data_IF_263581187688
#
_entry.id   IF_263581187688
#
_cell.length_a   1.000
_cell.length_b   1.000
_cell.length_c   1.000
_cell.angle_alpha   90.00
_cell.angle_beta   90.00
_cell.angle_gamma   90.00
#
_symmetry.space_group_name_H-M   'P 1'
#
loop_
_entity.id
_entity.type
_entity.pdbx_description
1 polymer ?
#
# COMPACT_ATOMS: atom_id res chain seq x y z
N UNK A 1 -14.98 55.02 -79.84
CA UNK A 1 -13.78 55.83 -79.17
C UNK A 1 -13.97 56.53 -78.00
N UNK A 2 -12.82 56.15 -77.49
CA UNK A 2 -13.32 56.23 -75.47
C UNK A 2 -13.06 55.03 -74.43
N UNK A 3 -12.42 54.41 -74.41
CA UNK A 3 -12.07 54.05 -72.89
C UNK A 3 -12.74 53.54 -72.11
N UNK A 4 -12.22 51.70 -72.27
CA UNK A 4 -12.30 50.98 -71.07
C UNK A 4 -12.40 50.82 -69.54
N UNK A 5 -12.53 50.67 -68.92
CA UNK A 5 -12.17 50.35 -66.97
C UNK A 5 -12.66 49.27 -66.81
N UNK A 6 -11.75 47.67 -67.24
CA UNK A 6 -11.91 46.65 -66.27
C UNK A 6 -11.17 47.02 -64.96
N UNK A 7 -12.06 46.16 -63.88
CA UNK A 7 -11.49 46.13 -62.45
C UNK A 7 -12.25 44.82 -62.04
N UNK A 8 -11.31 43.40 -62.37
CA UNK A 8 -11.06 42.47 -61.39
C UNK A 8 -11.86 41.80 -60.22
N UNK A 9 -12.52 41.16 -60.47
CA UNK A 9 -13.05 39.98 -59.58
C UNK A 9 -11.73 39.96 -59.19
N UNK A 10 -10.96 40.64 -57.33
CA UNK A 10 -10.44 39.77 -56.91
C UNK A 10 -10.82 38.62 -55.92
N UNK A 11 -10.40 37.53 -56.27
CA UNK A 11 -10.86 36.62 -55.20
C UNK A 11 -10.36 36.62 -53.85
N UNK A 12 -11.69 36.79 -53.21
CA UNK A 12 -11.26 36.47 -51.56
C UNK A 12 -10.44 34.85 -51.29
N UNK A 13 -9.34 34.72 -50.52
CA UNK A 13 -8.86 33.76 -50.34
C UNK A 13 -9.51 32.95 -49.01
N UNK A 14 -10.45 32.04 -49.25
CA UNK A 14 -10.97 31.60 -48.20
C UNK A 14 -10.26 30.73 -47.26
N UNK A 15 -10.36 30.95 -45.60
CA UNK A 15 -9.70 30.03 -44.89
C UNK A 15 -8.56 29.69 -43.91
N UNK A 16 -7.96 30.44 -43.04
CA UNK A 16 -7.56 30.13 -42.04
C UNK A 16 -8.12 30.15 -40.75
N UNK A 17 -9.40 30.15 -40.56
CA UNK A 17 -10.72 29.70 -39.62
C UNK A 17 -10.55 28.34 -39.38
N UNK A 18 -10.79 27.35 -39.84
CA UNK A 18 -10.79 26.24 -39.74
C UNK A 18 -9.98 25.40 -38.96
N UNK A 19 -8.91 25.55 -39.70
CA UNK A 19 -7.31 24.82 -39.21
C UNK A 19 -7.18 25.56 -37.41
N UNK A 20 -7.20 26.59 -37.26
CA UNK A 20 -6.99 26.87 -35.59
C UNK A 20 -8.18 26.74 -34.79
N UNK A 21 -9.46 26.57 -35.38
CA UNK A 21 -10.56 26.02 -34.62
C UNK A 21 -10.00 24.31 -34.61
N UNK A 22 -9.76 23.59 -35.50
CA UNK A 22 -9.37 21.92 -35.60
C UNK A 22 -8.31 22.01 -34.10
N UNK A 23 -7.03 22.92 -34.40
CA UNK A 23 -6.18 22.77 -33.81
C UNK A 23 -6.37 23.43 -32.26
N UNK A 24 -7.26 23.91 -31.68
CA UNK A 24 -7.76 23.97 -30.14
C UNK A 24 -8.85 22.74 -30.20
N UNK A 25 -9.40 22.44 -31.02
CA UNK A 25 -10.54 21.04 -30.18
C UNK A 25 -9.90 19.73 -30.57
N UNK A 26 -8.96 20.11 -31.31
CA UNK A 26 -7.52 18.85 -31.22
C UNK A 26 -6.71 18.80 -29.66
N UNK A 27 -6.20 20.14 -29.55
CA UNK A 27 -6.07 19.91 -27.84
C UNK A 27 -6.61 20.05 -27.04
N UNK A 28 -7.99 20.73 -26.56
CA UNK A 28 -9.15 19.95 -25.82
C UNK A 28 -9.58 18.86 -25.13
N UNK A 29 -9.07 17.79 -26.65
CA UNK A 29 -9.73 16.30 -26.55
C UNK A 29 -8.66 15.58 -26.20
N UNK A 30 -7.51 16.24 -26.43
CA UNK A 30 -5.93 15.49 -25.81
C UNK A 30 -5.52 15.94 -24.31
N UNK A 31 -5.69 17.12 -23.80
CA UNK A 31 -6.31 17.33 -22.76
C UNK A 31 -7.09 16.46 -21.97
N UNK A 32 -8.45 16.72 -21.98
CA UNK A 32 -9.04 15.61 -21.52
C UNK A 32 -8.91 14.28 -21.42
N UNK A 33 -8.61 13.50 -22.49
CA UNK A 33 -7.89 12.44 -22.62
C UNK A 33 -6.83 12.43 -21.43
N UNK A 34 -5.90 12.94 -21.69
CA UNK A 34 -4.65 12.98 -21.00
C UNK A 34 -4.75 13.40 -18.85
N UNK A 35 -5.62 14.21 -18.88
CA UNK A 35 -6.44 14.52 -17.40
C UNK A 35 -7.24 13.09 -17.27
N UNK A 36 -8.28 12.27 -17.99
CA UNK A 36 -8.66 11.18 -17.80
C UNK A 36 -7.90 9.99 -17.66
N UNK A 37 -6.57 9.87 -18.30
CA UNK A 37 -5.60 9.17 -17.99
C UNK A 37 -4.64 9.05 -16.97
N UNK A 38 -4.17 10.13 -16.44
CA UNK A 38 -4.12 10.80 -15.40
C UNK A 38 -4.59 10.79 -13.86
N UNK A 39 -6.08 10.65 -13.97
CA UNK A 39 -7.03 10.57 -12.99
C UNK A 39 -7.33 9.08 -12.66
N UNK A 40 -7.56 8.61 -14.17
CA UNK A 40 -7.29 7.02 -13.66
C UNK A 40 -5.83 6.46 -13.30
N UNK A 41 -4.75 6.99 -13.70
CA UNK A 41 -3.51 6.33 -13.18
C UNK A 41 -3.57 6.95 -11.70
N UNK A 42 -4.02 8.16 -11.00
CA UNK A 42 -3.85 8.04 -9.76
C UNK A 42 -4.68 7.80 -8.83
N UNK A 43 -6.53 7.33 -9.66
CA UNK A 43 -6.89 6.50 -8.90
C UNK A 43 -6.82 5.08 -8.96
N UNK A 44 -6.18 4.25 -10.31
CA UNK A 44 -5.81 3.65 -9.51
C UNK A 44 -4.57 3.29 -8.79
N UNK A 45 -4.34 2.29 -7.48
CA UNK A 45 -3.34 2.60 -6.62
C UNK A 45 -1.56 1.97 -7.06
N UNK A 46 -1.83 1.68 -8.54
CA UNK A 46 -0.54 1.46 -9.11
C UNK A 46 0.75 2.59 -8.90
N UNK A 47 0.59 3.54 -8.71
CA UNK A 47 1.56 5.09 -8.88
C UNK A 47 2.30 4.60 -7.58
N UNK A 48 1.98 4.02 -6.65
CA UNK A 48 2.76 3.37 -5.23
C UNK A 48 3.11 1.77 -5.41
N UNK A 49 3.81 1.99 -6.38
CA UNK A 49 4.86 0.48 -6.25
C UNK A 49 4.90 0.68 -4.73
N UNK A 50 4.82 -0.40 -3.96
CA UNK A 50 5.48 -0.65 -2.01
C UNK A 50 6.29 -1.81 -2.48
N UNK A 51 7.23 -1.01 -3.15
CA UNK A 51 9.22 -1.93 -2.83
C UNK A 51 9.67 -1.31 -2.11
N UNK A 52 10.18 -2.39 -1.45
CA UNK A 52 11.35 -1.81 -0.15
C UNK A 52 12.40 -1.04 -1.31
N UNK A 53 13.13 0.22 -0.60
CA UNK A 53 13.97 0.64 -0.90
C UNK A 53 14.54 1.14 0.21
N UNK A 54 15.96 1.00 0.17
CA UNK A 54 16.89 1.34 1.54
C UNK A 54 16.52 2.76 2.00
N UNK A 55 16.48 3.56 1.19
CA UNK A 55 15.91 4.95 1.41
C UNK A 55 15.01 5.52 2.06
N UNK A 56 13.83 4.70 1.14
CA UNK A 56 12.35 4.78 1.91
C UNK A 56 12.29 4.06 2.84
N UNK A 57 12.97 3.07 3.50
CA UNK A 57 13.06 2.13 4.76
C UNK A 57 13.24 3.14 5.93
N UNK A 58 14.01 3.49 5.52
CA UNK A 58 14.77 4.44 6.77
C UNK A 58 13.78 5.82 7.17
N UNK A 59 12.84 6.40 5.92
CA UNK A 59 11.78 7.55 6.51
C UNK A 59 10.41 6.08 6.84
N UNK A 60 10.07 5.38 6.32
CA UNK A 60 9.53 4.91 6.86
C UNK A 60 9.34 4.29 8.31
N UNK A 61 10.70 3.84 8.76
CA UNK A 61 11.44 3.68 10.19
C UNK A 61 10.64 4.84 11.03
N UNK A 62 11.43 6.18 10.24
CA UNK A 62 11.17 7.36 11.39
C UNK A 62 10.09 7.38 11.68
N UNK A 63 9.01 7.31 10.58
CA UNK A 63 7.49 7.74 10.52
C UNK A 63 7.04 6.87 11.56
N UNK A 64 7.41 6.11 11.94
CA UNK A 64 6.49 4.50 12.69
C UNK A 64 7.11 4.98 14.18
N UNK A 65 8.85 5.35 14.36
CA UNK A 65 8.81 5.88 15.54
C UNK A 65 8.33 7.02 15.78
N UNK A 66 8.14 7.72 15.12
CA UNK A 66 7.00 9.01 15.52
C UNK A 66 5.63 8.77 16.05
N UNK A 67 4.98 7.48 15.32
CA UNK A 67 3.85 7.08 15.46
C UNK A 67 3.99 6.44 17.29
N UNK A 68 4.92 5.72 18.06
CA UNK A 68 5.60 5.01 18.81
C UNK A 68 5.56 6.21 19.56
N UNK A 69 6.13 7.50 19.59
CA UNK A 69 6.48 8.69 20.34
C UNK A 69 5.18 9.21 20.75
N UNK A 70 4.23 8.86 19.86
CA UNK A 70 2.77 9.92 20.27
C UNK A 70 1.90 8.70 21.75
N UNK A 71 2.85 7.69 21.99
CA UNK A 71 1.92 6.65 22.85
C UNK A 71 2.28 7.38 24.58
N UNK A 72 3.43 8.03 24.47
CA UNK A 72 3.50 8.92 25.87
C UNK A 72 2.89 10.09 25.68
N UNK A 73 2.19 10.36 26.35
CA UNK A 73 1.80 12.13 26.62
C UNK A 73 2.79 12.56 26.98
N UNK A 74 2.49 14.07 26.78
CA UNK A 74 3.81 14.75 26.69
C UNK A 74 4.00 15.42 28.57
N UNK A 75 2.75 15.30 29.07
CA UNK A 75 2.70 15.51 30.41
C UNK A 75 3.22 14.83 31.99
N UNK A 76 4.03 13.72 31.30
CA UNK A 76 4.47 12.83 32.52
C UNK A 76 5.81 12.50 32.32
N UNK A 77 6.52 11.79 33.48
CA UNK A 77 7.56 11.06 33.01
C UNK A 77 7.95 10.45 32.58
N UNK A 78 8.24 11.02 31.25
CA UNK A 78 8.86 10.16 29.72
C UNK A 78 9.64 8.99 29.78
N UNK A 79 10.38 9.22 30.47
CA UNK A 79 11.60 7.77 30.70
C UNK A 79 10.62 6.41 31.29
N UNK A 80 10.17 6.96 32.67
CA UNK A 80 9.04 5.53 33.15
C UNK A 80 8.24 5.27 32.31
N UNK A 81 7.50 5.82 31.89
CA UNK A 81 6.22 5.23 31.10
C UNK A 81 7.02 4.56 30.07
N UNK A 82 8.46 5.00 29.45
CA UNK A 82 8.88 4.57 28.07
C UNK A 82 9.36 3.05 29.29
N UNK A 83 9.75 2.90 30.33
CA UNK A 83 10.40 2.05 30.90
C UNK A 83 8.90 0.77 31.27
N UNK A 84 8.07 1.11 31.46
CA UNK A 84 6.67 0.44 31.77
C UNK A 84 6.20 0.03 30.38
N UNK A 85 6.26 0.83 29.01
CA UNK A 85 6.26 0.05 27.88
C UNK A 85 6.71 -1.36 27.90
N UNK A 86 7.57 -0.46 27.89
CA UNK A 86 9.06 -2.51 27.47
C UNK A 86 9.05 -3.28 28.47
N UNK A 87 8.51 -3.10 29.97
CA UNK A 87 7.86 -4.14 31.13
C UNK A 87 7.24 -4.87 31.08
N UNK A 88 5.90 -4.01 30.19
CA UNK A 88 4.67 -4.71 29.89
C UNK A 88 5.03 -5.92 28.77
N UNK A 89 5.63 -5.22 27.48
CA UNK A 89 6.03 -6.28 26.63
C UNK A 89 6.65 -7.51 26.80
N UNK A 90 7.69 -7.20 27.69
CA UNK A 90 8.37 -8.32 28.22
C UNK A 90 7.52 -9.45 29.53
N UNK A 91 6.89 -8.69 30.12
CA UNK A 91 5.63 -9.68 30.83
C UNK A 91 5.09 -10.26 30.14
N UNK A 92 4.36 -9.97 28.79
CA UNK A 92 3.03 -10.34 27.81
C UNK A 92 4.37 -11.44 27.03
N UNK A 93 5.87 -11.74 27.24
CA UNK A 93 6.41 -12.36 26.16
C UNK A 93 6.48 -12.30 25.42
N UNK A 94 6.13 -10.76 24.42
CA UNK A 94 6.50 -10.38 23.45
C UNK A 94 7.70 -9.51 22.92
N UNK A 95 8.41 -10.36 22.44
CA UNK A 95 9.87 -9.97 22.52
C UNK A 95 9.85 -9.09 21.33
N UNK A 96 9.06 -9.06 20.45
CA UNK A 96 9.75 -8.32 19.24
C UNK A 96 8.53 -6.40 19.70
N UNK A 97 7.76 -6.76 20.54
CA UNK A 97 7.28 -5.59 20.49
C UNK A 97 8.33 -4.90 21.99
N UNK A 98 8.87 -5.62 22.75
CA UNK A 98 9.80 -5.09 24.11
C UNK A 98 10.78 -4.89 22.84
N UNK A 99 11.38 -4.74 21.92
CA UNK A 99 12.84 -4.21 21.50
C UNK A 99 12.44 -3.25 20.45
N UNK A 100 10.85 -3.35 20.09
CA UNK A 100 10.32 -2.25 19.10
C UNK A 100 10.68 -0.67 19.86
N UNK A 101 9.47 -0.76 20.94
CA UNK A 101 9.55 0.28 22.05
C UNK A 101 10.75 0.89 22.55
N UNK A 102 12.06 -0.20 23.03
CA UNK A 102 13.30 0.07 23.16
C UNK A 102 13.87 1.07 21.83
N UNK A 103 13.82 0.20 20.90
CA UNK A 103 14.32 1.41 19.66
C UNK A 103 13.79 2.24 18.94
N UNK A 104 12.52 2.47 19.81
CA UNK A 104 11.93 3.65 19.58
C UNK A 104 12.39 4.81 20.45
N UNK A 105 13.21 4.54 21.73
CA UNK A 105 13.60 5.53 22.42
C UNK A 105 13.39 6.91 22.08
N UNK A 106 14.47 6.90 20.95
CA UNK A 106 14.94 8.58 20.61
C UNK A 106 13.38 9.12 20.11
N UNK A 107 12.40 8.88 20.17
CA UNK A 107 11.39 9.33 19.87
C UNK A 107 10.42 9.67 21.09
N UNK A 108 10.62 8.38 22.23
CA UNK A 108 10.05 8.82 23.12
C UNK A 108 10.24 9.20 24.60
N UNK A 109 11.76 9.04 24.31
CA UNK A 109 12.31 10.22 25.80
C UNK A 109 12.35 11.43 25.87
N UNK A 110 12.85 12.16 26.76
CA UNK A 110 12.60 13.20 27.22
C UNK A 110 13.94 13.88 26.58
N UNK A 111 14.09 15.16 26.62
CA UNK A 111 15.21 15.95 25.69
C UNK A 111 16.65 15.27 26.38
N UNK A 112 16.93 15.36 28.04
CA UNK A 112 18.00 15.17 28.55
C UNK A 112 17.99 13.73 28.74
N UNK A 113 17.72 12.78 28.88
CA UNK A 113 17.54 11.39 28.46
C UNK A 113 17.97 10.97 26.91
N UNK A 114 17.75 12.04 26.38
CA UNK A 114 17.96 12.00 24.41
C UNK A 114 19.17 12.72 23.88
N UNK A 115 19.92 13.41 24.90
CA UNK A 115 21.11 13.81 24.85
C UNK A 115 21.96 12.53 25.30
N UNK A 116 21.86 12.10 26.07
CA UNK A 116 22.34 10.88 26.90
C UNK A 116 22.64 10.15 25.77
N UNK A 117 21.47 9.08 25.10
CA UNK A 117 21.04 8.27 24.58
C UNK A 117 21.73 8.78 23.29
N UNK A 118 21.78 9.96 23.06
CA UNK A 118 22.28 10.53 21.54
C UNK A 118 23.77 10.36 21.59
N UNK A 119 24.69 10.80 22.39
CA UNK A 119 26.16 10.37 23.09
C UNK A 119 26.63 9.58 23.05
N UNK A 120 25.48 8.45 23.27
CA UNK A 120 26.06 7.24 23.19
C UNK A 120 26.03 6.00 21.97
N UNK A 121 24.70 6.59 21.11
CA UNK A 121 23.83 6.14 19.70
C UNK A 121 23.70 7.72 18.70
N UNK A 122 24.37 8.09 18.12
CA UNK A 122 24.04 9.16 17.36
C UNK A 122 23.19 8.93 16.42
N UNK A 123 22.83 9.92 15.75
CA UNK A 123 21.28 9.68 15.04
C UNK A 123 22.39 9.30 13.94
N UNK A 124 21.65 8.18 13.30
CA UNK A 124 21.71 7.42 12.48
C UNK A 124 22.58 5.98 12.63
N UNK A 125 22.94 5.76 14.05
CA UNK A 125 23.17 4.51 14.38
C UNK A 125 22.64 3.74 14.07
N UNK A 126 22.95 2.45 13.95
CA UNK A 126 21.94 0.87 13.46
C UNK A 126 21.17 0.58 15.09
N UNK A 127 20.82 -0.15 15.06
CA UNK A 127 19.58 -0.62 15.70
C UNK A 127 20.30 -1.17 16.87
N UNK A 128 21.44 -1.96 16.75
CA UNK A 128 22.11 -3.01 17.89
C UNK A 128 22.87 -1.91 18.41
N UNK A 129 23.29 0.00 17.98
CA UNK A 129 24.00 0.48 18.78
C UNK A 129 22.74 1.09 19.72
N UNK A 130 21.31 1.78 19.08
CA UNK A 130 20.15 2.40 19.43
C UNK A 130 20.31 0.87 20.91
N UNK A 131 19.91 -0.09 20.62
CA UNK A 131 19.43 -1.14 21.47
C UNK A 131 20.27 -0.65 22.69
N UNK A 132 21.60 -1.01 22.83
CA UNK A 132 22.83 -1.00 23.90
C UNK A 132 22.70 -0.13 24.24
N UNK A 133 22.38 1.51 23.78
CA UNK A 133 22.44 2.97 24.75
C UNK A 133 20.74 2.59 25.22
N UNK A 134 19.83 2.54 24.71
CA UNK A 134 18.48 2.46 25.38
C UNK A 134 18.57 1.24 26.73
N UNK A 135 19.14 0.13 26.47
CA UNK A 135 19.24 -0.96 27.85
C UNK A 135 19.58 -0.08 28.91
N UNK A 136 20.56 1.21 28.83
CA UNK A 136 21.72 1.57 29.84
C UNK A 136 20.62 2.65 30.77
N UNK A 137 19.22 2.88 29.87
CA UNK A 137 18.47 4.06 30.10
C UNK A 137 16.85 3.07 31.04
N UNK A 138 16.74 1.80 30.80
CA UNK A 138 15.66 1.08 31.21
C UNK A 138 16.51 1.16 32.95
N UNK A 139 15.02 0.91 33.84
CA UNK A 139 15.49 0.13 35.09
C UNK A 139 16.51 -0.85 35.20
N UNK A 140 16.46 -0.91 36.57
CA UNK A 140 17.79 -2.28 36.69
C UNK A 140 16.84 -3.84 36.57
N UNK A 141 15.66 -3.35 37.11
CA UNK A 141 14.53 -4.85 36.71
C UNK A 141 13.86 -5.16 35.53
N UNK A 142 13.98 -4.15 34.77
CA UNK A 142 13.28 -4.19 33.40
C UNK A 142 14.42 -4.91 32.36
N UNK A 143 15.73 -4.40 32.27
CA UNK A 143 16.90 -4.20 31.97
C UNK A 143 17.29 -5.74 32.26
N UNK A 144 16.99 -6.48 33.82
CA UNK A 144 17.67 -7.62 34.06
C UNK A 144 16.78 -8.74 32.93
N UNK A 145 15.65 -8.49 32.97
CA UNK A 145 14.44 -9.25 32.59
C UNK A 145 14.74 -9.19 31.14
N UNK A 146 14.99 -7.61 30.43
CA UNK A 146 15.30 -8.04 29.12
C UNK A 146 16.36 -8.91 28.34
N UNK A 147 17.50 -8.52 29.35
CA UNK A 147 18.58 -9.28 29.12
C UNK A 147 18.71 -10.85 28.89
N UNK A 148 17.97 -11.04 30.07
CA UNK A 148 17.39 -12.52 30.41
C UNK A 148 16.51 -13.37 28.82
N UNK A 149 15.32 -12.72 28.46
CA UNK A 149 14.44 -12.65 27.33
C UNK A 149 15.18 -12.72 26.09
N UNK A 150 15.20 -11.37 25.81
CA UNK A 150 15.62 -11.16 24.45
C UNK A 150 16.87 -10.77 23.75
N UNK A 151 16.98 -12.12 22.48
CA UNK A 151 18.50 -12.05 21.90
C UNK A 151 18.56 -10.43 21.47
N UNK A 152 20.30 -9.98 22.31
CA UNK A 152 20.76 -8.69 22.05
C UNK A 152 21.10 -8.47 20.50
N UNK A 153 20.63 -7.69 19.70
CA UNK A 153 21.16 -7.49 18.27
C UNK A 153 22.71 -7.29 18.11
N UNK A 154 23.30 -7.19 19.21
CA UNK A 154 25.04 -6.92 18.98
C UNK A 154 25.45 -8.64 18.79
N UNK A 155 24.86 -9.28 19.47
CA UNK A 155 25.26 -11.10 19.72
C UNK A 155 25.02 -11.36 18.41
N UNK A 156 23.97 -11.14 17.54
CA UNK A 156 23.38 -11.43 16.26
C UNK A 156 24.24 -10.67 15.24
N UNK A 157 25.61 -11.07 15.24
CA UNK A 157 26.69 -10.71 14.14
C UNK A 157 26.34 -10.75 12.90
N UNK A 158 24.77 -11.12 12.63
CA UNK A 158 24.46 -11.71 11.24
C UNK A 158 23.29 -10.89 10.77
N UNK A 159 22.50 -9.98 10.19
CA UNK A 159 21.65 -9.12 9.68
C UNK A 159 20.25 -10.10 10.01
N UNK A 160 20.26 -11.29 10.27
CA UNK A 160 18.46 -12.01 10.49
C UNK A 160 18.73 -11.76 11.67
N UNK A 161 17.13 -12.19 11.95
CA UNK A 161 16.38 -11.62 12.77
C UNK A 161 16.93 -12.70 14.01
N UNK A 162 16.74 -12.57 15.03
CA UNK A 162 16.79 -13.73 16.43
C UNK A 162 16.39 -14.53 16.42
N UNK A 163 16.57 -15.92 16.76
CA UNK A 163 16.05 -17.10 16.46
C UNK A 163 14.93 -16.74 17.60
N UNK A 164 13.37 -17.01 16.78
CA UNK A 164 12.41 -17.25 17.65
C UNK A 164 11.92 -18.61 18.51
N UNK A 165 11.55 -18.29 19.25
CA UNK A 165 11.15 -19.77 20.27
C UNK A 165 10.49 -20.63 19.24
N UNK A 166 10.76 -21.55 18.31
CA UNK A 166 10.17 -22.34 17.20
C UNK A 166 9.31 -22.93 17.50
N UNK A 167 7.61 -22.09 17.04
CA UNK A 167 6.90 -23.25 17.43
C UNK A 167 6.43 -23.33 15.92
N UNK A 168 6.20 -24.60 15.81
CA UNK A 168 6.37 -25.37 14.25
C UNK A 168 5.33 -24.69 13.62
N UNK A 169 4.93 -23.58 12.75
CA UNK A 169 4.01 -23.06 12.49
C UNK A 169 2.92 -24.29 12.06
N UNK A 170 3.84 -25.66 11.07
CA UNK A 170 2.52 -26.80 10.56
C UNK A 170 2.02 -26.84 12.10
N UNK A 171 2.33 -26.93 12.99
CA UNK A 171 1.95 -27.81 14.23
C UNK A 171 0.51 -27.28 14.50
N UNK A 172 0.20 -25.68 14.37
CA UNK A 172 -0.60 -25.06 14.27
C UNK A 172 -1.71 -25.38 13.05
N UNK A 173 -1.58 -25.62 11.94
CA UNK A 173 -2.60 -25.59 10.90
C UNK A 173 -3.30 -26.78 10.86
N UNK A 174 -2.60 -28.12 11.59
CA UNK A 174 -3.56 -29.36 11.74
C UNK A 174 -2.78 -30.39 10.67
N UNK A 175 -3.43 -31.59 11.26
CA UNK A 175 -3.26 -32.92 10.66
C UNK A 175 -3.88 -33.38 9.57
N UNK A 176 -3.51 -34.61 9.44
CA UNK A 176 -4.31 -35.57 8.45
C UNK A 176 -5.61 -35.64 9.07
N UNK A 177 -6.04 -36.14 10.50
CA UNK A 177 -6.54 -36.39 10.93
C UNK A 177 -8.21 -35.15 11.43
N UNK A 178 -7.17 -34.07 11.77
CA UNK A 178 -8.29 -32.65 11.22
C UNK A 178 -8.34 -32.49 9.83
N UNK A 179 -8.08 -32.80 8.94
CA UNK A 179 -8.52 -32.33 7.28
C UNK A 179 -10.04 -33.37 7.69
N UNK A 180 -9.41 -35.08 7.85
CA UNK A 180 -10.72 -35.98 7.56
C UNK A 180 -12.02 -35.49 8.22
N UNK A 181 -11.64 -34.90 9.77
CA UNK A 181 -12.75 -34.31 10.61
C UNK A 181 -13.70 -33.39 9.58
N UNK A 182 -12.81 -32.20 9.42
CA UNK A 182 -13.51 -31.44 9.06
C UNK A 182 -13.81 -31.30 7.67
N UNK A 183 -13.20 -32.24 6.89
CA UNK A 183 -13.77 -32.81 5.49
C UNK A 183 -15.17 -33.84 5.69
N UNK A 184 -15.42 -34.57 7.02
CA UNK A 184 -16.73 -34.98 7.23
C UNK A 184 -18.02 -34.25 7.47
N UNK A 185 -17.29 -33.48 8.12
CA UNK A 185 -18.35 -32.33 8.55
C UNK A 185 -18.72 -31.55 7.89
N UNK A 186 -18.16 -31.58 6.39
CA UNK A 186 -18.73 -30.18 5.47
C UNK A 186 -19.51 -30.98 4.88
N UNK A 187 -19.43 -32.88 4.40
CA UNK A 187 -20.02 -33.79 3.64
C UNK A 187 -21.55 -33.29 4.62
N UNK A 188 -21.52 -33.73 6.02
CA UNK A 188 -22.83 -33.25 6.46
C UNK A 188 -23.52 -31.99 6.70
N UNK A 189 -22.79 -30.78 6.71
CA UNK A 189 -23.09 -29.81 6.47
C UNK A 189 -22.76 -29.11 5.63
N UNK A 190 -23.34 -28.31 4.33
CA UNK A 190 -22.55 -28.00 3.68
C UNK A 190 -22.39 -26.02 3.64
N UNK A 191 -23.34 -25.81 4.80
CA UNK A 191 -22.94 -24.29 5.23
C UNK A 191 -21.52 -24.41 6.04
N UNK A 192 -20.85 -24.94 6.17
CA UNK A 192 -19.75 -25.58 7.16
C UNK A 192 -18.15 -24.71 6.64
N UNK A 193 -17.71 -23.78 7.91
CA UNK A 193 -16.80 -22.76 6.53
C UNK A 193 -15.30 -23.64 5.91
N UNK A 194 -15.43 -23.38 5.08
CA UNK A 194 -14.09 -24.11 4.44
C UNK A 194 -12.38 -23.39 4.55
N UNK A 195 -12.85 -23.05 5.36
CA UNK A 195 -11.47 -22.06 5.51
C UNK A 195 -10.04 -23.19 5.83
N UNK A 196 -10.60 -23.63 7.11
CA UNK A 196 -10.01 -24.92 7.93
C UNK A 196 -9.51 -25.92 7.03
N UNK A 197 -10.52 -26.07 6.09
CA UNK A 197 -10.52 -27.40 5.17
C UNK A 197 -9.21 -26.61 4.18
N UNK A 198 -9.43 -26.14 3.19
CA UNK A 198 -8.67 -25.47 2.71
C UNK A 198 -6.82 -25.12 2.89
N UNK A 199 -6.90 -24.82 4.35
CA UNK A 199 -5.75 -24.28 4.74
C UNK A 199 -4.58 -25.27 5.35
N UNK A 200 -5.50 -26.44 5.61
CA UNK A 200 -5.17 -28.14 6.12
C UNK A 200 -4.72 -28.39 4.72
N UNK A 201 -5.44 -28.50 4.00
CA UNK A 201 -5.32 -29.70 2.86
C UNK A 201 -4.49 -28.87 1.94
N UNK A 202 -3.76 -27.63 1.79
CA UNK A 202 -2.59 -27.03 1.13
C UNK A 202 -1.71 -27.32 2.26
N UNK A 203 -1.72 -27.13 3.66
CA UNK A 203 -0.36 -27.95 4.27
C UNK A 203 0.01 -29.40 4.15
N UNK A 204 -0.76 -30.12 3.61
CA UNK A 204 -0.73 -31.63 3.56
C UNK A 204 -0.32 -31.66 1.94
N UNK A 205 0.34 -30.38 1.54
CA UNK A 205 1.02 -30.78 0.01
C UNK A 205 -0.45 -30.74 -0.98
N UNK A 206 -1.45 -30.57 -0.49
CA UNK A 206 -2.90 -30.82 -1.83
C UNK A 206 -2.93 -29.60 -2.73
N UNK A 207 -2.95 -29.17 -4.01
CA UNK A 207 -3.08 -28.25 -5.00
C UNK A 207 -1.58 -27.15 -5.08
N UNK A 208 -0.15 -28.73 -4.77
CA UNK A 208 1.17 -27.96 -4.91
C UNK A 208 1.26 -27.22 -3.95
N UNK A 209 1.10 -27.94 -2.32
CA UNK A 209 1.38 -27.33 -0.81
C UNK A 209 1.42 -25.73 -1.05
N UNK A 210 1.88 -25.94 0.39
CA UNK A 210 2.50 -24.59 0.84
C UNK A 210 3.88 -24.75 0.90
N UNK A 211 4.70 -23.63 0.80
CA UNK A 211 6.29 -22.66 1.01
C UNK A 211 5.89 -22.64 2.59
N UNK A 212 7.57 -22.78 3.33
CA UNK A 212 7.30 -22.78 4.46
C UNK A 212 6.91 -21.37 5.09
N UNK A 213 7.27 -20.14 4.18
CA UNK A 213 6.62 -19.00 4.40
C UNK A 213 5.48 -18.51 4.45
N UNK A 214 5.29 -19.57 3.54
CA UNK A 214 2.94 -19.50 3.41
C UNK A 214 2.72 -20.01 4.57
N UNK A 215 3.22 -21.19 4.85
CA UNK A 215 2.78 -22.22 6.11
C UNK A 215 2.85 -20.87 7.40
N UNK A 216 3.91 -19.91 7.52
CA UNK A 216 3.92 -18.94 8.73
C UNK A 216 2.69 -17.86 8.27
N UNK A 217 2.43 -17.41 7.35
CA UNK A 217 1.37 -16.64 6.82
C UNK A 217 0.18 -17.30 7.18
N UNK A 218 -0.10 -18.46 6.78
CA UNK A 218 -1.38 -19.42 7.39
C UNK A 218 -1.48 -19.24 8.52
N UNK A 219 -0.57 -20.07 9.91
CA UNK A 219 -0.24 -19.72 10.90
C UNK A 219 -1.14 -18.14 11.60
N UNK A 220 0.03 -17.26 11.12
CA UNK A 220 -0.80 -16.18 11.47
C UNK A 220 -2.08 -15.86 11.01
N UNK A 221 -2.71 -16.18 9.72
CA UNK A 221 -4.15 -15.68 9.63
C UNK A 221 -5.11 -16.38 10.24
N UNK A 222 -4.76 -17.97 10.39
CA UNK A 222 -5.71 -18.63 11.36
C UNK A 222 -5.92 -18.18 12.92
N UNK A 223 -4.60 -18.01 13.04
CA UNK A 223 -4.21 -17.46 14.73
C UNK A 223 -4.85 -15.33 14.98
N UNK A 224 -4.94 -15.11 14.05
CA UNK A 224 -5.46 -13.87 14.19
C UNK A 224 -6.65 -13.76 14.05
N UNK A 225 -7.63 -14.67 12.76
CA UNK A 225 -9.00 -14.77 12.78
C UNK A 225 -9.88 -14.86 13.74
N UNK A 226 -8.81 -15.42 14.62
CA UNK A 226 -10.18 -16.00 15.95
C UNK A 226 -9.68 -14.58 17.14
N UNK A 227 -8.94 -13.69 16.75
CA UNK A 227 -9.20 -12.39 17.46
C UNK A 227 -10.38 -12.09 17.42
N UNK A 228 -10.56 -11.05 19.04
CA UNK A 228 -11.95 -10.23 19.12
C UNK A 228 -11.44 -8.84 18.39
N UNK A 229 -10.35 -8.39 17.99
CA UNK A 229 -10.17 -7.18 17.01
C UNK A 229 -9.80 -7.14 15.30
N UNK A 230 -9.90 -8.48 15.45
CA UNK A 230 -9.57 -9.18 13.66
C UNK A 230 -10.47 -8.18 12.66
N UNK A 231 -9.77 -7.04 11.74
CA UNK A 231 -10.80 -6.14 11.17
C UNK A 231 -11.95 -7.43 9.82
N UNK A 232 -13.00 -6.74 9.94
CA UNK A 232 -14.33 -7.45 9.56
C UNK A 232 -14.06 -7.49 8.07
N UNK A 233 -13.99 -6.39 7.53
CA UNK A 233 -13.75 -5.80 5.90
C UNK A 233 -12.57 -6.73 4.88
N UNK A 234 -11.47 -7.12 6.29
CA UNK A 234 -10.41 -7.63 5.54
C UNK A 234 -11.03 -9.22 5.74
N UNK A 235 -11.49 -9.32 6.92
CA UNK A 235 -11.94 -10.81 7.18
C UNK A 235 -13.14 -11.33 5.73
N UNK A 236 -14.01 -10.54 5.67
CA UNK A 236 -14.96 -10.79 3.97
C UNK A 236 -14.32 -11.06 2.94
N UNK A 237 -12.91 -9.88 2.47
CA UNK A 237 -12.35 -10.27 1.76
C UNK A 237 -11.32 -11.46 1.66
N UNK A 238 -10.86 -11.88 2.69
CA UNK A 238 -10.02 -13.00 2.63
C UNK A 238 -11.08 -14.19 2.46
N UNK A 239 -11.64 -14.31 3.39
CA UNK A 239 -12.88 -15.26 3.13
C UNK A 239 -13.30 -15.54 1.77
N UNK A 240 -14.00 -14.58 1.47
CA UNK A 240 -14.22 -14.42 -0.28
C UNK A 240 -13.29 -15.00 -1.14
N UNK A 241 -11.81 -14.84 -1.07
CA UNK A 241 -10.91 -15.53 -1.90
C UNK A 241 -10.62 -16.82 -1.32
N UNK A 242 -10.74 -17.50 -0.75
CA UNK A 242 -10.98 -18.49 0.10
C UNK A 242 -12.18 -19.44 -0.46
N UNK A 243 -13.47 -18.87 -0.19
CA UNK A 243 -14.44 -19.77 -0.67
C UNK A 243 -14.22 -19.61 -2.14
N UNK A 244 -13.41 -18.77 -3.17
CA UNK A 244 -13.25 -19.03 -4.23
C UNK A 244 -12.22 -20.05 -4.91
N UNK A 245 -11.76 -20.01 -3.86
CA UNK A 245 -10.50 -21.49 -3.99
C UNK A 245 -10.99 -22.71 -4.24
N UNK A 246 -12.31 -22.81 -3.81
CA UNK A 246 -12.47 -23.96 -3.69
C UNK A 246 -14.47 -24.65 -3.63
N UNK A 247 -14.31 -24.75 -5.01
CA UNK A 247 -16.25 -25.19 -4.60
C UNK A 247 -16.68 -26.03 -3.83
N UNK A 248 -17.21 -25.97 -2.72
CA UNK A 248 -17.22 -26.95 -1.55
C UNK A 248 -18.18 -27.76 -2.21
N UNK A 249 -19.47 -27.52 -3.17
CA UNK A 249 -20.48 -28.39 -3.52
C UNK A 249 -19.70 -29.45 -4.76
N UNK A 250 -19.19 -28.77 -5.72
CA UNK A 250 -17.71 -29.39 -6.44
C UNK A 250 -17.26 -30.64 -5.96
N UNK A 251 -16.40 -30.01 -4.43
CA UNK A 251 -15.89 -31.27 -3.77
C UNK A 251 -16.60 -32.03 -3.14
N UNK A 252 -17.86 -32.08 -2.82
CA UNK A 252 -19.02 -33.00 -2.06
C UNK A 252 -19.26 -33.92 -2.99
N UNK A 253 -19.51 -33.39 -4.16
CA UNK A 253 -20.32 -33.87 -5.47
C UNK A 253 -19.14 -35.04 -5.62
N UNK A 254 -17.58 -34.49 -6.27
CA UNK A 254 -16.44 -35.26 -6.29
C UNK A 254 -16.10 -36.13 -5.24
N UNK A 255 -16.54 -36.08 -3.99
CA UNK A 255 -15.99 -36.59 -2.43
C UNK A 255 -16.65 -37.92 -2.70
N UNK A 256 -18.37 -37.93 -2.96
CA UNK A 256 -19.40 -38.63 -2.78
C UNK A 256 -19.46 -39.56 -3.81
N UNK A 257 -19.26 -39.45 -5.38
CA UNK A 257 -18.94 -39.99 -6.33
C UNK A 257 -17.71 -41.07 -6.70
N UNK A 258 -16.40 -40.31 -5.71
CA UNK A 258 -15.50 -41.26 -5.77
C UNK A 258 -15.42 -42.11 -4.38
N UNK A 259 -16.39 -42.07 -3.65
CA UNK A 259 -16.78 -42.62 -2.25
C UNK A 259 -17.37 -44.55 -2.35
N UNK A 260 -18.33 -43.89 -3.64
CA UNK A 260 -18.93 -45.68 -3.72
C UNK A 260 -19.56 -46.40 -2.67
N UNK A 261 -19.59 -45.55 -2.02
CA UNK A 261 -20.92 -46.26 -0.78
C UNK A 261 -19.84 -46.63 0.70
N UNK A 262 -18.35 -46.05 -0.01
CA UNK A 262 -17.37 -45.94 1.62
C UNK A 262 -17.64 -44.17 1.99
N UNK A 263 -16.95 -43.89 2.97
CA UNK A 263 -16.76 -42.57 3.69
C UNK A 263 -16.54 -41.68 2.98
N UNK A 264 -17.30 -41.11 1.76
CA UNK A 264 -16.63 -39.52 1.68
C UNK A 264 -15.83 -38.37 2.22
N UNK A 265 -15.67 -38.61 3.42
CA UNK A 265 -14.73 -37.62 4.18
C UNK A 265 -13.49 -38.25 4.70
N UNK A 266 -13.01 -39.41 4.38
CA UNK A 266 -12.12 -40.38 4.95
C UNK A 266 -10.84 -39.70 4.00
N UNK A 267 -9.83 -39.62 4.68
CA UNK A 267 -8.84 -39.05 3.45
C UNK A 267 -8.42 -39.73 2.21
N UNK A 268 -8.18 -40.91 1.89
CA UNK A 268 -8.34 -40.85 0.68
C UNK A 268 -8.90 -40.88 -0.29
N UNK A 269 -10.33 -40.59 -0.14
CA UNK A 269 -11.15 -40.18 -0.97
C UNK A 269 -11.32 -38.88 -0.89
N UNK A 270 -11.55 -37.91 0.01
CA UNK A 270 -11.63 -36.35 0.64
C UNK A 270 -9.93 -35.64 -0.30
N UNK A 271 -8.80 -35.88 -0.03
CA UNK A 271 -7.83 -35.46 -0.67
C UNK A 271 -7.80 -35.56 -2.03
N UNK A 272 -8.24 -36.77 -3.12
CA UNK A 272 -8.14 -36.43 -3.88
C UNK A 272 -9.59 -35.67 -4.84
N UNK A 273 -10.76 -35.54 -4.19
CA UNK A 273 -11.62 -34.97 -4.43
C UNK A 273 -11.47 -33.28 -4.50
N UNK A 274 -10.72 -33.30 -2.92
CA UNK A 274 -10.52 -31.48 -2.80
C UNK A 274 -9.28 -30.92 -3.82
N UNK A 275 -8.26 -31.83 -4.05
CA UNK A 275 -7.24 -31.54 -5.34
C UNK A 275 -7.66 -31.04 -6.68
N UNK A 276 -8.63 -31.92 -7.01
CA UNK A 276 -9.42 -31.66 -8.20
C UNK A 276 -10.12 -30.83 -8.22
N UNK A 277 -10.86 -30.67 -7.60
CA UNK A 277 -11.92 -28.89 -7.46
C UNK A 277 -11.06 -27.80 -6.90
N UNK A 278 -9.83 -27.22 -7.14
CA UNK A 278 -9.38 -26.45 -6.36
C UNK A 278 -9.53 -25.73 -7.71
N UNK A 279 -9.82 -24.05 -7.56
CA UNK A 279 -9.24 -23.41 -8.84
C UNK A 279 -8.23 -22.40 -8.52
N UNK A 280 -7.22 -22.86 -9.91
CA UNK A 280 -5.74 -22.62 -10.16
C UNK A 280 -5.85 -21.32 -10.03
N UNK A 281 -6.40 -20.59 -10.38
CA UNK A 281 -6.07 -19.05 -10.30
C UNK A 281 -6.27 -18.46 -9.42
N UNK A 282 -7.53 -18.50 -8.33
CA UNK A 282 -7.96 -18.38 -6.60
C UNK A 282 -7.24 -18.59 -6.08
N UNK A 283 -6.63 -19.97 -6.04
CA UNK A 283 -5.59 -21.12 -5.08
C UNK A 283 -4.17 -19.78 -5.37
N UNK A 284 -3.48 -19.19 -6.37
CA UNK A 284 -2.28 -18.99 -6.40
C UNK A 284 -2.74 -17.52 -6.29
N UNK A 285 -3.85 -16.66 -6.17
CA UNK A 285 -4.13 -15.51 -5.40
C UNK A 285 -4.06 -15.54 -4.09
N UNK A 286 -4.30 -16.67 -3.40
CA UNK A 286 -4.95 -17.22 -2.33
C UNK A 286 -3.23 -17.63 -1.44
N UNK A 287 -2.75 -17.88 -2.45
CA UNK A 287 -0.78 -18.22 -1.57
C UNK A 287 -0.37 -17.15 -1.97
N UNK A 288 -0.54 -16.32 -2.94
CA UNK A 288 -0.05 -15.09 -2.79
C UNK A 288 0.06 -14.14 -1.80
N UNK A 289 -1.18 -13.82 -0.96
CA UNK A 289 -1.71 -13.05 -0.16
C UNK A 289 -1.08 -13.54 1.09
N UNK A 290 -1.02 -15.12 1.22
CA UNK A 290 -0.43 -16.34 2.67
C UNK A 290 1.00 -16.10 2.53
N UNK A 291 2.14 -15.45 1.35
CA UNK A 291 3.55 -15.42 1.53
C UNK A 291 3.74 -14.08 1.58
N UNK A 292 3.04 -13.09 1.40
CA UNK A 292 3.32 -11.76 1.67
C UNK A 292 3.00 -11.97 3.34
N UNK A 293 2.05 -12.36 4.37
CA UNK A 293 2.02 -12.61 5.34
C UNK A 293 2.73 -13.33 6.31
N UNK A 294 3.19 -14.24 5.32
CA UNK A 294 4.70 -15.18 5.94
C UNK A 294 5.88 -14.29 5.95
N UNK A 295 5.76 -13.57 4.86
CA UNK A 295 6.70 -12.46 4.55
C UNK A 295 6.65 -11.19 5.93
N UNK A 296 5.57 -10.88 6.31
CA UNK A 296 5.02 -9.73 7.45
C UNK A 296 6.23 -10.26 8.56
N UNK A 297 5.92 -11.82 8.88
CA UNK A 297 6.40 -12.18 10.05
C UNK A 297 7.29 -12.30 10.33
N UNK A 298 8.45 -12.82 9.15
CA UNK A 298 9.98 -13.09 8.43
C UNK A 298 10.71 -11.73 8.71
N UNK A 299 10.15 -10.37 8.90
CA UNK A 299 10.43 -9.16 8.71
C UNK A 299 10.44 -8.39 9.90
N UNK A 300 9.15 -9.35 11.00
CA UNK A 300 9.06 -8.79 12.38
C UNK A 300 9.15 -9.36 12.95
N UNK A 301 7.93 -9.98 13.87
CA UNK A 301 7.65 -11.40 14.05
C UNK A 301 6.28 -11.77 14.15
N UNK A 302 6.05 -13.09 14.39
CA UNK A 302 4.54 -14.09 14.11
C UNK A 302 3.90 -12.91 15.06
N UNK A 303 3.92 -12.33 16.30
CA UNK A 303 3.30 -11.42 16.93
C UNK A 303 2.88 -10.17 16.53
N UNK A 304 3.94 -9.60 15.96
CA UNK A 304 4.15 -8.30 15.05
C UNK A 304 3.03 -8.92 13.83
N UNK A 305 3.27 -9.74 13.03
CA UNK A 305 2.30 -9.67 11.90
C UNK A 305 0.65 -10.04 12.27
N UNK A 306 0.70 -10.52 13.22
CA UNK A 306 -0.60 -10.75 13.52
C UNK A 306 -1.11 -9.20 14.29
N UNK A 307 -0.26 -8.83 15.10
CA UNK A 307 -0.65 -7.61 15.27
C UNK A 307 -1.21 -6.68 14.01
N UNK A 308 0.02 -6.61 13.23
CA UNK A 308 0.17 -5.68 11.83
C UNK A 308 -1.69 -6.06 11.04
N UNK A 309 -1.90 -7.07 11.21
CA UNK A 309 -3.04 -7.74 10.40
C UNK A 309 -4.38 -7.30 11.14
N UNK A 310 -4.48 -6.56 12.30
CA UNK A 310 -5.40 -5.95 12.55
C UNK A 310 -5.62 -4.45 12.21
N UNK A 311 -4.70 -4.04 11.89
CA UNK A 311 -4.70 -2.72 10.53
C UNK A 311 -5.03 -2.82 9.17
N UNK A 312 -5.43 -4.27 9.08
CA UNK A 312 -5.69 -3.89 7.70
C UNK A 312 -7.06 -3.93 7.08
N UNK A 313 -7.85 -2.84 6.69
CA UNK A 313 -8.85 -3.26 6.30
C UNK A 313 -9.42 -3.65 5.07
N UNK A 314 -8.46 -3.89 4.29
CA UNK A 314 -8.89 -4.82 2.65
C UNK A 314 -7.27 -5.86 2.58
N UNK A 315 -7.73 -6.38 1.47
CA UNK A 315 -6.64 -7.29 0.90
C UNK A 315 -5.25 -6.21 -0.05
N UNK A 316 -5.66 -5.37 -0.29
CA UNK A 316 -4.86 -3.89 -0.57
C UNK A 316 -4.17 -3.68 0.19
N UNK A 317 -4.26 -3.82 1.60
CA UNK A 317 -3.15 -3.24 2.39
C UNK A 317 -2.05 -4.21 2.95
N UNK A 318 -2.06 -5.44 2.67
CA UNK A 318 -1.30 -6.46 2.78
C UNK A 318 0.18 -5.86 2.36
N UNK A 319 0.68 -5.32 1.04
CA UNK A 319 1.59 -5.04 1.00
C UNK A 319 2.12 -3.37 1.19
N UNK A 320 1.53 -2.53 1.91
CA UNK A 320 1.27 -1.42 3.01
C UNK A 320 2.22 -2.26 4.02
N UNK A 321 1.41 -3.25 4.80
CA UNK A 321 1.70 -3.81 6.12
C UNK A 321 3.07 -4.72 6.04
N UNK A 322 3.38 -4.70 4.69
CA UNK A 322 4.71 -5.78 4.59
C UNK A 322 5.42 -4.58 4.57
N UNK A 323 5.49 -3.76 4.09
CA UNK A 323 6.76 -2.74 3.37
C UNK A 323 6.93 -1.70 4.71
N UNK A 324 6.10 -1.70 5.81
CA UNK A 324 6.00 -0.98 7.20
C UNK A 324 6.98 -2.41 8.14
N UNK A 325 6.46 -3.37 7.56
CA UNK A 325 7.73 -4.66 8.91
C UNK A 325 8.82 -4.42 8.01
N UNK A 326 9.07 -4.60 6.76
CA UNK A 326 10.31 -4.68 6.24
C UNK A 326 10.90 -3.41 6.74
N UNK A 327 10.66 -2.22 6.40
CA UNK A 327 11.32 -1.12 6.76
C UNK A 327 11.22 -0.71 8.40
N UNK A 328 10.28 -1.20 9.39
CA UNK A 328 10.78 -0.61 10.78
C UNK A 328 10.59 -2.23 11.62
N UNK A 329 10.76 -3.37 11.30
CA UNK A 329 10.66 -4.04 11.97
C UNK A 329 10.05 -4.55 13.06
N UNK A 330 10.88 -4.70 14.21
CA UNK A 330 10.49 -4.87 15.86
C UNK A 330 9.48 -3.37 15.93
N UNK A 331 10.19 -2.23 15.81
CA UNK A 331 9.30 -1.30 15.74
C UNK A 331 7.82 -1.02 14.98
N UNK A 332 7.57 -1.87 14.30
CA UNK A 332 6.36 -1.85 13.39
C UNK A 332 5.43 -2.47 14.38
N UNK A 333 6.05 -3.75 15.45
CA UNK A 333 5.41 -4.95 15.95
C UNK A 333 4.51 -3.91 17.30
N UNK A 334 5.79 -3.29 17.47
CA UNK A 334 4.82 -2.32 18.73
C UNK A 334 4.25 -1.53 18.26
N UNK A 335 4.46 -0.48 17.03
CA UNK A 335 3.36 0.12 16.64
C UNK A 335 2.15 -0.32 16.71
N UNK A 336 1.89 -1.58 15.86
CA UNK A 336 1.13 -2.09 15.33
C UNK A 336 0.06 -2.70 16.49
N UNK A 337 0.61 -2.93 18.34
CA UNK A 337 -0.19 -3.51 19.17
C UNK A 337 -0.61 -2.23 20.13
N UNK A 338 -0.20 -1.08 20.07
CA UNK A 338 -0.65 -0.13 20.79
C UNK A 338 -1.57 0.79 19.84
N UNK A 339 -1.28 1.02 18.38
CA UNK A 339 -1.90 2.19 17.73
C UNK A 339 -3.01 2.05 18.06
N UNK A 340 -4.48 2.81 17.62
CA UNK A 340 -5.55 2.48 17.37
C UNK A 340 -5.47 2.27 16.03
N UNK A 341 -6.53 1.67 15.54
CA UNK A 341 -6.70 0.55 14.39
C UNK A 341 -7.38 1.60 13.74
N UNK A 342 -7.40 3.22 12.94
CA UNK A 342 -7.86 4.01 12.37
C UNK A 342 -6.99 4.24 11.40
N UNK A 343 -6.34 3.15 11.01
CA UNK A 343 -5.00 3.31 9.52
C UNK A 343 -4.26 4.76 9.34
N UNK A 344 -4.00 5.33 10.57
CA UNK A 344 -2.48 6.12 10.92
C UNK A 344 -1.60 4.92 10.92
N UNK A 345 -1.29 3.60 11.02
CA UNK A 345 -0.42 2.93 10.61
C UNK A 345 0.42 2.80 9.43
N UNK A 346 -0.87 2.54 8.56
CA UNK A 346 -1.01 2.19 7.23
C UNK A 346 -0.23 3.64 6.04
N UNK A 347 -0.60 4.88 6.82
CA UNK A 347 -0.48 6.19 6.45
C UNK A 347 1.27 6.10 6.67
N UNK A 348 2.08 5.11 7.48
CA UNK A 348 3.43 5.18 7.24
C UNK A 348 4.18 4.84 6.15
N UNK A 349 3.79 3.97 5.54
CA UNK A 349 3.66 3.27 4.45
C UNK A 349 3.88 3.85 3.10
N UNK A 350 4.00 5.50 2.84
CA UNK A 350 3.62 5.80 1.92
C UNK A 350 4.73 6.26 0.99
N UNK A 351 4.73 5.33 0.12
CA UNK A 351 6.29 4.88 -0.73
C UNK A 351 6.56 6.03 -1.59
N UNK A 352 8.14 6.17 -1.78
CA UNK A 352 7.96 7.84 -2.25
C UNK A 352 7.99 7.37 -3.83
N UNK A 353 6.59 8.72 -3.91
CA UNK A 353 6.56 8.44 -5.87
C UNK A 353 8.24 7.97 -6.61
N UNK A 354 8.23 6.92 -6.69
CA UNK A 354 9.02 6.62 -8.19
C UNK A 354 8.42 7.48 -9.15
N UNK A 355 8.63 8.44 -9.82
CA UNK A 355 8.16 9.07 -10.97
C UNK A 355 8.33 7.82 -11.88
N UNK A 356 7.63 6.95 -12.28
CA UNK A 356 7.68 6.08 -13.31
C UNK A 356 7.59 6.55 -14.10
N UNK A 357 8.71 6.03 -15.54
CA UNK A 357 9.14 6.06 -16.97
C UNK A 357 7.64 7.14 -17.72
N UNK A 358 6.43 5.94 -17.23
CA UNK A 358 5.12 5.75 -18.15
C UNK A 358 4.69 7.37 -17.29
N UNK A 359 4.34 7.56 -16.09
CA UNK A 359 4.09 8.93 -15.06
C UNK A 359 4.49 9.91 -16.01
N UNK A 360 5.84 9.96 -15.92
CA UNK A 360 6.58 11.28 -16.52
C UNK A 360 6.64 11.51 -18.02
N UNK A 361 6.24 10.62 -18.83
CA UNK A 361 5.30 10.69 -20.13
C UNK A 361 4.34 11.30 -20.12
N UNK A 362 3.35 10.44 -19.16
CA UNK A 362 1.88 11.13 -19.20
C UNK A 362 1.99 12.82 -19.08
N UNK A 363 2.61 12.91 -17.89
CA UNK A 363 2.88 14.70 -17.09
C UNK A 363 3.57 15.46 -18.48
N UNK A 364 4.61 14.93 -19.26
CA UNK A 364 5.04 15.37 -20.47
C UNK A 364 3.85 15.91 -21.94
N UNK A 365 3.37 14.51 -21.72
CA UNK A 365 2.19 14.92 -22.65
C UNK A 365 0.85 15.72 -22.42
N UNK A 366 0.81 15.75 -20.99
CA UNK A 366 -0.29 16.61 -19.95
C UNK A 366 0.17 18.15 -20.37
N UNK A 367 1.29 18.30 -20.31
CA UNK A 367 2.29 19.83 -19.98
C UNK A 367 2.12 20.50 -21.43
N UNK A 368 2.55 19.48 -22.61
CA UNK A 368 2.55 19.81 -23.79
C UNK A 368 1.38 20.13 -24.75
N UNK A 369 0.20 19.39 -24.20
CA UNK A 369 -0.92 19.46 -24.70
C UNK A 369 -1.88 21.06 -23.72
N UNK A 370 -1.40 21.24 -22.75
CA UNK A 370 -2.10 22.66 -22.12
C UNK A 370 -1.05 23.54 -22.65
N UNK A 371 0.26 23.43 -22.73
CA UNK A 371 0.96 24.83 -23.36
C UNK A 371 0.21 24.78 -25.10
N UNK A 372 0.01 24.10 -25.96
CA UNK A 372 -0.59 24.17 -27.10
C UNK A 372 -2.28 24.57 -27.10
N UNK A 373 -2.58 24.21 -25.96
CA UNK A 373 -4.19 25.26 -25.54
C UNK A 373 -3.77 26.81 -25.61
N UNK A 374 -3.34 26.59 -24.50
CA UNK A 374 -2.77 28.14 -24.03
C UNK A 374 -1.72 28.89 -25.67
N UNK A 375 -1.08 28.53 -26.13
CA UNK A 375 -0.68 29.60 -27.50
C UNK A 375 -2.28 29.53 -28.31
N UNK A 376 -2.98 28.80 -28.43
CA UNK A 376 -3.84 28.78 -29.77
C UNK A 376 -4.89 29.88 -28.92
N UNK A 377 -5.08 29.69 -27.57
CA UNK A 377 -5.95 30.76 -27.27
C UNK A 377 -4.96 32.28 -27.19
N UNK A 378 -3.90 32.56 -27.07
CA UNK A 378 -3.22 33.43 -27.40
C UNK A 378 -3.20 34.43 -28.09
N UNK A 379 -3.36 32.99 -29.62
CA UNK A 379 -3.14 33.39 -31.23
C UNK A 379 -4.29 33.90 -31.45
N UNK A 380 -5.66 33.79 -30.78
CA UNK A 380 -6.97 33.72 -31.42
C UNK A 380 -7.33 35.36 -30.35
N UNK A 381 -7.17 35.59 -29.44
CA UNK A 381 -6.90 36.72 -28.79
C UNK A 381 -5.89 38.00 -29.43
N UNK A 382 -4.93 37.43 -29.89
CA UNK A 382 -3.82 38.34 -30.79
C UNK A 382 -4.32 39.15 -31.70
N UNK A 383 -5.40 37.99 -32.55
CA UNK A 383 -5.37 38.05 -34.05
C UNK A 383 -7.12 38.88 -33.83
N UNK A 384 -7.56 38.87 -32.67
CA UNK A 384 -8.83 39.68 -32.40
C UNK A 384 -8.84 40.56 -32.33
N UNK A 385 -7.46 41.16 -31.34
CA UNK A 385 -6.93 43.09 -31.20
C UNK A 385 -6.12 43.26 -32.46
N UNK A 386 -5.58 42.48 -32.62
CA UNK A 386 -4.81 43.09 -34.19
C UNK A 386 -6.02 43.44 -34.87
N UNK A 387 -6.73 42.73 -35.40
CA UNK A 387 -8.27 43.00 -35.97
C UNK A 387 -9.13 44.60 -35.34
N UNK A 388 -9.01 44.42 -34.30
CA UNK A 388 -9.98 45.77 -33.51
C UNK A 388 -8.80 47.15 -33.66
N UNK A 389 -7.68 46.83 -33.79
CA UNK A 389 -6.69 47.89 -34.08
C UNK A 389 -6.14 48.44 -35.69
N UNK A 390 -6.40 47.63 -36.04
CA UNK A 390 -6.26 47.54 -37.75
C UNK A 390 -7.95 48.34 -38.27
N UNK A 391 -8.94 48.34 -37.44
CA UNK A 391 -10.31 48.92 -38.08
C UNK A 391 -10.30 50.63 -37.28
N UNK A 392 -10.13 50.55 -35.93
CA UNK A 392 -9.45 52.11 -35.73
C UNK A 392 -8.76 52.64 -36.79
N UNK A 393 -7.88 52.27 -37.13
CA UNK A 393 -6.48 52.87 -37.91
C UNK A 393 -7.68 53.03 -39.15
N UNK A 394 -8.79 52.35 -39.75
CA UNK A 394 -8.93 52.48 -41.24
C UNK A 394 -10.51 53.65 -41.01
N UNK A 395 -10.23 53.29 -39.42
CA UNK A 395 -11.73 54.74 -39.42
C UNK A 395 -11.42 56.37 -39.41
N UNK A 396 -9.75 56.08 -38.82
CA UNK A 396 -8.94 57.75 -38.95
C UNK A 396 -8.50 58.01 -40.08
N UNK A 397 -8.60 57.38 -40.80
CA UNK A 397 -8.49 57.71 -42.31
C UNK A 397 -9.59 58.23 -43.11
N UNK A 398 -10.83 57.50 -42.84
CA UNK A 398 -12.07 58.00 -44.02
C UNK A 398 -12.62 59.21 -43.08
N UNK A 399 -12.25 59.75 -41.74
CA UNK A 399 -12.66 61.07 -41.30
C UNK A 399 -12.12 62.15 -41.78
N UNK A 400 -10.70 62.21 -42.33
CA UNK A 400 -10.53 63.32 -42.83
C UNK A 400 -10.24 64.11 -44.21
N UNK A 401 -11.52 63.01 -45.07
CA UNK A 401 -11.73 63.33 -46.49
C UNK A 401 -12.89 64.09 -46.34
N UNK A 402 -13.70 64.07 -45.73
CA UNK A 402 -15.18 64.92 -45.25
C UNK A 402 -15.23 66.18 -45.06
N UNK A 403 -14.04 66.77 -44.20
CA UNK A 403 -13.96 68.31 -43.41
C UNK A 403 -13.29 69.23 -44.90
N UNK A 404 -13.11 69.23 -45.62
CA UNK A 404 -12.78 70.36 -46.88
C UNK A 404 -13.70 70.92 -47.76
N UNK A 405 -15.22 70.55 -47.48
CA UNK A 405 -16.23 71.23 -47.96
C UNK A 405 -17.09 72.54 -47.62
N UNK A 406 -17.03 72.65 -46.46
CA UNK A 406 -17.81 73.22 -44.96
C UNK A 406 -17.79 74.58 -44.28
N UNK A 407 -16.48 75.48 -45.11
CA UNK A 407 -16.71 76.68 -44.89
C UNK A 407 -15.88 77.85 -45.34
N UNK A 408 -16.29 78.42 -45.82
CA UNK A 408 -16.01 80.35 -45.94
C UNK A 408 -17.99 80.53 -46.83
N UNK A 409 -18.25 81.41 -45.82
CA UNK A 409 -19.08 82.60 -46.21
C UNK A 409 -18.95 83.38 -45.94
N UNK A 410 -18.37 84.57 -46.17
CA UNK A 410 -18.60 85.75 -45.87
C UNK A 410 -18.00 86.74 -47.30
#
# INVERSE_FOLDING_TARGET
MKHANIRTLQGKPHHPHHVSALAFNVCLVVLALAAAIAFVLITRDHLYVYSYSPEGARTIAARVERLNASLIPLEFDRQQQWDDLVANELMGHDVAAARGMLLSAPGMLASQDLADLNRRAPPGSNDAQVERAALELLTPGTRARYEATVPLLARSNSGALPPQVVTDPGALLGSQQDFEMIARAIMLDPDSEPMQLIIIGLHLGMGGGLTPRMTEGAAVLMTTARRNDYPQGFGLQMQSLIDASLNVEDFRRTAMTRAQGEDAGAFAISAPAFSATLNAARLEALKGALDRIGAMSAASSRNGAEALLTHAQSLRDIPRLLLIAQAARDRAAAAAKRLPRDGRLLTAAHGDLKMTRDLAIAFTIAGIALLGAILSAFLVVFRIVRRIIARMRDDDYAGELIDMSGVRGL
#
